data_IF_228755281666
#
_entry.id   IF_228755281666
#
_cell.length_a   1.000
_cell.length_b   1.000
_cell.length_c   1.000
_cell.angle_alpha   90.00
_cell.angle_beta   90.00
_cell.angle_gamma   90.00
#
_symmetry.space_group_name_H-M   'P 1'
#
loop_
_entity.id
_entity.type
_entity.pdbx_description
1 polymer ?
#
# COMPACT_ATOMS: atom_id res chain seq x y z
N UNK A 1 2.79 -6.39 5.59
CA UNK A 1 4.25 -6.11 5.66
C UNK A 1 3.32 -4.97 4.02
N UNK A 2 4.08 -3.91 3.60
CA UNK A 2 3.74 -3.33 2.14
C UNK A 2 4.74 -3.34 1.84
N UNK A 3 4.65 -3.63 0.39
CA UNK A 3 5.91 -3.46 -0.64
C UNK A 3 5.54 -2.39 -1.84
N UNK A 4 6.72 -1.91 -2.38
CA UNK A 4 6.89 -1.30 -3.48
C UNK A 4 7.55 -1.91 -4.33
N UNK A 5 7.75 -2.10 -5.80
CA UNK A 5 8.23 -2.44 -6.58
C UNK A 5 8.10 -1.46 -8.13
N UNK A 6 8.58 -1.05 -8.44
CA UNK A 6 8.99 -1.21 -10.10
C UNK A 6 8.18 -1.72 -10.98
N UNK A 7 7.62 -1.30 -11.80
CA UNK A 7 7.40 -1.61 -13.00
C UNK A 7 7.31 -3.55 -13.69
N UNK A 8 8.59 -4.34 -13.39
CA UNK A 8 9.52 -4.84 -13.53
C UNK A 8 8.97 -5.89 -12.53
N UNK A 9 8.64 -5.86 -11.24
CA UNK A 9 8.30 -6.47 -10.04
C UNK A 9 9.81 -6.35 -9.43
N UNK A 10 10.63 -5.78 -9.49
CA UNK A 10 11.87 -5.80 -8.51
C UNK A 10 11.44 -4.90 -7.15
N UNK A 11 11.72 -5.59 -6.11
CA UNK A 11 11.82 -4.65 -5.09
C UNK A 11 12.40 -3.29 -5.02
N UNK A 12 11.54 -2.55 -4.02
CA UNK A 12 12.16 -0.78 -4.22
C UNK A 12 12.22 -0.60 -3.05
N UNK A 13 11.16 -0.73 -2.39
CA UNK A 13 10.83 -0.93 -0.32
C UNK A 13 10.32 -2.08 -0.15
N UNK A 14 10.03 -1.99 1.39
CA UNK A 14 9.36 -2.73 2.27
C UNK A 14 9.07 -1.91 3.46
N UNK A 15 8.07 -1.73 3.90
CA UNK A 15 7.98 -0.78 5.18
C UNK A 15 6.61 -1.75 6.16
N UNK A 16 6.54 -1.89 7.42
CA UNK A 16 5.53 -2.06 7.87
C UNK A 16 4.69 -0.98 8.39
N UNK A 17 3.19 -0.20 8.07
CA UNK A 17 2.93 0.43 9.05
C UNK A 17 2.31 0.27 10.23
N UNK A 18 2.65 0.64 10.96
CA UNK A 18 2.42 0.59 13.04
C UNK A 18 1.97 1.34 13.44
N UNK A 19 1.68 2.61 13.10
CA UNK A 19 1.38 3.86 14.12
C UNK A 19 -0.05 4.24 12.74
N UNK A 20 -0.68 5.04 13.83
CA UNK A 20 -1.79 5.42 13.09
C UNK A 20 -1.41 6.65 11.96
N UNK A 21 -2.19 6.79 10.88
CA UNK A 21 -1.65 7.87 9.83
C UNK A 21 -0.12 7.62 9.88
N UNK A 22 0.12 6.68 9.71
CA UNK A 22 1.82 6.36 8.54
C UNK A 22 1.38 6.53 7.40
N UNK A 23 2.01 7.04 6.49
CA UNK A 23 1.90 7.50 5.31
C UNK A 23 2.48 6.89 4.33
N UNK A 24 2.25 5.97 3.28
CA UNK A 24 2.79 5.82 1.69
C UNK A 24 2.82 6.78 0.71
N UNK A 25 3.66 7.75 0.20
CA UNK A 25 2.99 8.69 -1.12
C UNK A 25 3.76 7.55 -2.18
N UNK A 26 3.49 7.17 -2.96
CA UNK A 26 4.05 6.35 -4.20
C UNK A 26 3.42 6.93 -5.57
N UNK A 27 4.47 7.11 -6.48
CA UNK A 27 4.05 7.56 -8.08
C UNK A 27 3.82 6.32 -8.73
N UNK A 28 2.14 6.58 -8.45
CA UNK A 28 1.56 4.83 -9.83
C UNK A 28 2.28 5.13 -11.03
N UNK A 29 2.74 5.65 -11.81
CA UNK A 29 2.77 5.72 -12.97
C UNK A 29 4.29 5.12 -13.42
N UNK A 30 4.96 4.83 -11.88
CA UNK A 30 6.32 4.49 -12.11
C UNK A 30 6.50 2.95 -11.17
N UNK A 31 5.51 2.56 -10.24
CA UNK A 31 5.69 2.14 -8.92
C UNK A 31 4.62 1.03 -8.66
N UNK A 32 4.81 -0.19 -8.79
CA UNK A 32 3.14 -1.02 -8.04
C UNK A 32 3.64 -1.53 -6.72
N UNK A 33 2.18 -1.04 -5.89
CA UNK A 33 2.57 -1.69 -4.64
C UNK A 33 1.59 -2.91 -4.44
N UNK A 34 2.32 -3.74 -3.24
CA UNK A 34 1.54 -5.35 -2.76
C UNK A 34 1.51 -4.81 -1.17
N UNK A 35 0.17 -5.89 -0.72
CA UNK A 35 0.70 -5.88 0.56
C UNK A 35 0.23 -7.27 0.65
N UNK A 36 1.14 -7.89 2.02
CA UNK A 36 0.93 -9.22 2.51
C UNK A 36 -0.03 -9.27 3.26
N UNK A 37 -0.71 -10.54 3.65
CA UNK A 37 -1.64 -11.08 3.75
C UNK A 37 -1.48 -10.95 5.29
N UNK A 38 -2.99 -10.53 6.03
CA UNK A 38 -3.03 -10.30 7.27
C UNK A 38 -3.32 -12.17 8.27
N UNK A 39 -2.83 -12.30 9.37
CA UNK A 39 -3.24 -12.92 10.17
C UNK A 39 -3.32 -13.11 11.53
N UNK A 40 -4.28 -13.20 12.08
CA UNK A 40 -4.41 -13.41 13.77
C UNK A 40 -2.55 -13.80 14.29
N UNK A 41 -2.90 -13.30 15.34
CA UNK A 41 -2.24 -13.42 16.36
C UNK A 41 -2.29 -13.94 17.33
N UNK A 42 -3.28 -14.08 17.50
CA UNK A 42 -4.66 -15.32 18.51
C UNK A 42 -5.07 -15.61 17.64
N UNK A 43 -5.90 -17.15 17.30
CA UNK A 43 -6.43 -17.20 16.35
C UNK A 43 -8.10 -17.35 16.90
N UNK A 44 -8.43 -17.26 17.96
CA UNK A 44 -9.63 -16.87 18.85
C UNK A 44 -10.11 -15.30 18.80
N UNK A 45 -9.06 -14.64 18.08
CA UNK A 45 -9.71 -13.21 18.06
C UNK A 45 -9.61 -12.53 16.55
N UNK A 46 -10.45 -11.80 16.04
CA UNK A 46 -10.49 -11.33 14.78
C UNK A 46 -9.60 -10.45 14.31
N UNK A 47 -8.39 -10.70 13.65
CA UNK A 47 -7.39 -9.85 13.14
C UNK A 47 -8.02 -8.66 11.91
N UNK A 48 -7.62 -7.53 12.46
CA UNK A 48 -8.17 -6.39 11.32
C UNK A 48 -6.94 -5.03 10.54
N UNK A 49 -7.01 -4.89 9.82
CA UNK A 49 -6.27 -3.68 9.26
C UNK A 49 -6.83 -2.60 8.42
N UNK A 50 -7.34 -1.60 9.21
CA UNK A 50 -7.82 -0.53 8.66
C UNK A 50 -7.11 0.43 7.53
N UNK A 51 -7.58 0.78 6.24
CA UNK A 51 -6.74 1.71 5.40
C UNK A 51 -7.48 2.54 5.18
N UNK A 52 -6.77 3.55 4.35
CA UNK A 52 -7.23 4.97 3.86
C UNK A 52 -6.42 5.15 2.26
N UNK A 53 -7.11 4.53 1.11
CA UNK A 53 -6.08 5.28 -0.21
C UNK A 53 -6.85 6.09 -0.65
N UNK A 54 -6.10 7.09 -0.93
CA UNK A 54 -6.63 8.48 -1.89
C UNK A 54 -5.66 8.12 -2.95
N UNK A 55 -6.63 8.17 -4.13
CA UNK A 55 -5.43 8.76 -5.73
C UNK A 55 -6.04 9.76 -5.94
N UNK A 56 -5.14 10.26 -6.80
CA UNK A 56 -4.86 11.75 -7.33
C UNK A 56 -5.03 11.29 -9.15
N UNK A 57 -5.98 11.92 -9.34
CA UNK A 57 -6.22 11.61 -10.95
C UNK A 57 -5.59 13.66 -11.88
N UNK A 58 -4.45 13.29 -12.29
CA UNK A 58 -4.89 14.67 -13.46
C UNK A 58 -5.85 14.02 -14.51
N UNK A 59 -6.65 14.90 -14.41
CA UNK A 59 -7.60 14.86 -15.94
C UNK A 59 -7.09 15.39 -17.16
N UNK A 60 -6.08 15.13 -17.84
CA UNK A 60 -5.58 16.06 -19.78
C UNK A 60 -6.67 15.71 -20.37
N UNK A 61 -7.58 17.16 -20.87
CA UNK A 61 -8.39 17.33 -21.66
C UNK A 61 -9.36 16.49 -22.09
N UNK A 62 -10.82 17.44 -21.43
CA UNK A 62 -12.27 17.71 -22.01
C UNK A 62 -12.28 18.62 -22.91
N UNK A 63 -11.26 18.57 -23.86
CA UNK A 63 -12.03 19.70 -25.28
C UNK A 63 -12.73 18.73 -26.55
#
# INVERSE_FOLDING_TARGET
MTTITNEKGDELFSVMLERNLDIILANDETTMHKVSNISPIDSERMAYRDVLVVTLIILEGQE
#
